data_IF_666542611655
#
_entry.id   IF_666542611655
#
_cell.length_a   1.000
_cell.length_b   1.000
_cell.length_c   1.000
_cell.angle_alpha   90.00
_cell.angle_beta   90.00
_cell.angle_gamma   90.00
#
_symmetry.space_group_name_H-M   'P 1'
#
loop_
_entity.id
_entity.type
_entity.pdbx_description
1 polymer ?
#
# COMPACT_ATOMS: atom_id res chain seq x y z
N UNK A 1 -22.36 23.62 -44.93
CA UNK A 1 -20.82 23.40 -44.76
C UNK A 1 -21.15 22.69 -43.42
N UNK A 2 -20.57 21.30 -43.23
CA UNK A 2 -21.00 20.96 -42.29
C UNK A 2 -19.59 20.37 -41.56
N UNK A 3 -19.61 21.05 -39.93
CA UNK A 3 -18.45 21.18 -39.48
C UNK A 3 -18.32 19.82 -38.77
N UNK A 4 -17.14 19.08 -39.08
CA UNK A 4 -16.88 17.47 -38.46
C UNK A 4 -16.01 17.61 -37.14
N UNK A 5 -16.32 17.65 -36.04
CA UNK A 5 -15.78 17.54 -34.36
C UNK A 5 -14.95 16.45 -34.60
N UNK A 6 -14.05 15.90 -34.62
CA UNK A 6 -13.28 14.88 -34.23
C UNK A 6 -12.62 14.80 -32.65
N UNK A 7 -13.09 14.14 -31.74
CA UNK A 7 -12.90 14.26 -30.39
C UNK A 7 -12.13 12.82 -30.36
N UNK A 8 -10.45 13.29 -29.50
CA UNK A 8 -9.77 12.12 -29.36
C UNK A 8 -9.62 12.35 -27.97
N UNK A 9 -10.29 11.09 -27.22
CA UNK A 9 -10.40 10.74 -25.82
C UNK A 9 -9.21 10.03 -25.46
N UNK A 10 -8.20 10.55 -25.08
CA UNK A 10 -6.87 10.01 -24.24
C UNK A 10 -7.30 9.27 -23.13
N UNK A 11 -7.36 7.92 -22.94
CA UNK A 11 -7.83 7.46 -21.42
C UNK A 11 -6.31 7.11 -20.96
N UNK A 12 -6.09 7.77 -20.13
CA UNK A 12 -4.87 7.64 -19.16
C UNK A 12 -5.24 6.53 -18.49
N UNK A 13 -4.68 5.16 -19.24
CA UNK A 13 -4.75 4.02 -17.96
C UNK A 13 -3.75 4.30 -16.96
N UNK A 14 -4.85 4.50 -15.74
CA UNK A 14 -4.03 4.41 -14.27
C UNK A 14 -3.54 2.93 -14.07
N UNK A 15 -1.95 2.84 -14.15
CA UNK A 15 -1.14 1.71 -13.94
C UNK A 15 -1.29 1.34 -13.14
N UNK A 16 -2.62 0.57 -11.95
CA UNK A 16 -2.57 0.46 -10.99
C UNK A 16 -2.15 -1.12 -10.96
N UNK A 17 -0.97 -1.37 -10.11
CA UNK A 17 -0.71 -3.33 -10.08
C UNK A 17 -1.97 -3.92 -9.47
N UNK A 18 -3.03 -4.22 -10.39
CA UNK A 18 -3.92 -5.00 -9.72
C UNK A 18 -3.53 -6.33 -9.12
N UNK A 19 -3.62 -6.45 -7.82
CA UNK A 19 -3.08 -8.16 -6.94
C UNK A 19 -1.76 -8.35 -6.71
N UNK A 20 -1.01 -7.16 -6.72
CA UNK A 20 0.26 -7.25 -6.50
C UNK A 20 0.74 -5.69 -5.46
N UNK A 21 1.36 -5.87 -4.74
CA UNK A 21 1.71 -5.10 -3.19
C UNK A 21 0.70 -3.77 -3.27
N UNK A 22 -0.81 -3.72 -3.37
CA UNK A 22 -1.70 -2.74 -3.32
C UNK A 22 -1.87 -2.53 -1.89
N UNK A 23 -2.20 -1.23 -1.47
CA UNK A 23 -2.66 -0.73 -0.17
C UNK A 23 -3.93 -1.65 -0.02
N UNK A 24 -4.52 -2.15 1.58
CA UNK A 24 -5.83 -3.20 1.38
C UNK A 24 -6.31 -2.63 2.50
N UNK A 25 -7.62 -2.08 2.62
CA UNK A 25 -8.37 -2.08 3.49
C UNK A 25 -8.57 -3.13 5.01
N UNK A 26 -9.30 -3.10 5.63
CA UNK A 26 -9.59 -3.57 6.69
C UNK A 26 -10.66 -5.00 6.14
N UNK A 27 -11.25 -4.82 5.24
CA UNK A 27 -11.99 -5.56 4.85
C UNK A 27 -11.37 -6.71 3.80
N UNK A 28 -10.20 -6.06 2.99
CA UNK A 28 -9.44 -6.88 2.01
C UNK A 28 -9.68 -5.98 0.61
N UNK A 29 -10.63 -5.06 0.82
CA UNK A 29 -10.58 -4.18 -0.58
C UNK A 29 -9.31 -3.19 -1.03
N UNK A 30 -9.09 -3.30 -2.32
CA UNK A 30 -7.87 -2.37 -2.65
C UNK A 30 -7.99 -0.95 -2.64
N UNK A 31 -6.81 0.11 -2.17
CA UNK A 31 -6.85 1.57 -1.65
C UNK A 31 -5.60 1.47 -2.92
N UNK A 32 -5.86 3.13 -2.92
CA UNK A 32 -4.58 3.72 -3.05
C UNK A 32 -4.21 4.40 -2.29
N UNK A 33 -4.11 4.49 -1.07
CA UNK A 33 -4.03 4.96 0.13
C UNK A 33 -4.22 4.74 1.10
N UNK A 34 -4.00 4.88 2.55
CA UNK A 34 -4.09 4.75 3.67
C UNK A 34 -3.56 5.52 4.90
N UNK A 35 -4.04 6.26 5.79
CA UNK A 35 -3.47 6.05 7.13
C UNK A 35 -3.68 5.73 8.38
N UNK A 36 -2.71 5.24 9.02
CA UNK A 36 -3.24 4.52 10.39
C UNK A 36 -2.68 5.50 11.64
N UNK A 37 -3.73 5.75 12.33
CA UNK A 37 -3.05 6.29 13.52
C UNK A 37 -3.71 5.45 14.55
N UNK A 38 -2.64 4.96 15.62
CA UNK A 38 -2.44 3.78 16.77
C UNK A 38 -2.69 5.26 17.75
N UNK A 39 -3.35 5.36 18.69
CA UNK A 39 -3.67 5.75 20.24
C UNK A 39 -2.90 5.52 20.81
N UNK A 40 -2.04 5.86 22.21
CA UNK A 40 -1.20 5.70 23.36
C UNK A 40 -1.77 4.71 23.82
N UNK A 41 -2.04 3.38 24.62
CA UNK A 41 -2.39 2.19 25.17
C UNK A 41 -3.95 2.04 24.66
N UNK A 42 -4.33 1.93 23.37
CA UNK A 42 -5.37 1.51 22.76
C UNK A 42 -4.93 0.47 21.70
N UNK A 43 -5.35 -0.16 21.56
CA UNK A 43 -4.98 -1.58 20.51
C UNK A 43 -5.77 -1.43 19.26
N UNK A 44 -7.12 -0.56 19.25
CA UNK A 44 -7.93 -0.61 18.40
C UNK A 44 -7.71 0.88 17.67
N UNK A 45 -7.12 1.12 16.21
CA UNK A 45 -6.45 2.35 15.59
C UNK A 45 -7.64 2.86 15.15
N UNK A 46 -7.35 4.12 14.61
CA UNK A 46 -8.42 4.83 13.59
C UNK A 46 -7.42 4.40 11.92
N UNK A 47 -8.29 4.23 11.30
CA UNK A 47 -7.96 4.22 9.63
C UNK A 47 -8.30 5.14 9.02
N UNK A 48 -8.15 6.05 8.07
CA UNK A 48 -8.31 6.93 7.12
C UNK A 48 -8.13 6.34 5.76
N UNK A 49 -9.40 6.58 4.77
CA UNK A 49 -9.10 5.41 3.16
C UNK A 49 -9.21 6.32 2.48
N UNK A 50 -9.00 5.78 1.11
CA UNK A 50 -8.53 6.69 -0.01
C UNK A 50 -10.28 6.75 -0.85
N UNK A 51 -10.54 7.66 -0.78
CA UNK A 51 -12.16 8.27 -1.19
C UNK A 51 -12.54 8.96 -1.42
N UNK A 52 -14.27 9.33 -1.20
CA UNK A 52 -14.56 10.69 -1.63
C UNK A 52 -14.69 11.63 -0.98
N UNK A 53 -14.67 11.17 0.16
CA UNK A 53 -14.52 11.92 1.26
C UNK A 53 -14.56 11.39 2.50
N UNK A 54 -12.48 11.48 2.70
CA UNK A 54 -11.09 10.10 3.42
C UNK A 54 -12.13 11.00 4.77
N UNK A 55 -12.72 9.96 5.97
CA UNK A 55 -12.62 10.23 7.17
C UNK A 55 -12.22 9.55 7.99
N UNK A 56 -11.27 9.29 9.05
CA UNK A 56 -11.25 8.73 10.11
C UNK A 56 -12.29 7.61 11.03
N UNK A 57 -12.16 6.31 11.35
CA UNK A 57 -12.95 5.65 11.55
C UNK A 57 -12.40 4.45 12.34
N UNK A 58 -13.25 3.86 13.60
CA UNK A 58 -11.87 3.14 14.14
C UNK A 58 -11.46 1.58 13.31
N UNK A 59 -10.61 1.29 13.23
CA UNK A 59 -10.16 -0.06 12.37
C UNK A 59 -10.79 -1.10 12.81
N UNK A 60 -11.13 -1.71 11.75
CA UNK A 60 -12.12 -3.28 12.19
C UNK A 60 -11.69 -4.52 13.01
N UNK A 61 -10.52 -4.55 13.37
CA UNK A 61 -9.77 -5.54 14.21
C UNK A 61 -8.87 -4.60 14.99
N UNK A 62 -8.28 -5.25 16.57
CA UNK A 62 -7.26 -4.88 17.22
C UNK A 62 -6.00 -5.01 16.36
N UNK A 63 -4.87 -4.25 16.25
CA UNK A 63 -3.52 -4.54 15.60
C UNK A 63 -2.84 -5.48 15.78
N UNK A 64 -2.80 -5.95 17.21
CA UNK A 64 -2.56 -7.29 17.14
C UNK A 64 -2.79 -8.37 16.44
N UNK A 65 -4.03 -8.25 16.18
CA UNK A 65 -4.44 -9.38 15.54
C UNK A 65 -4.13 -9.77 14.03
N UNK A 66 -3.58 -11.14 13.73
CA UNK A 66 -2.93 -11.62 12.96
C UNK A 66 -4.13 -11.36 11.34
N UNK A 67 -4.93 -10.64 11.49
CA UNK A 67 -5.92 -10.55 10.03
C UNK A 67 -6.84 -9.22 10.57
N UNK A 68 -7.80 -9.03 9.84
CA UNK A 68 -8.81 -8.14 10.12
C UNK A 68 -8.43 -6.16 9.92
N UNK A 69 -7.36 -6.43 9.69
CA UNK A 69 -6.62 -4.15 9.62
C UNK A 69 -5.84 -4.55 8.48
N UNK A 70 -6.22 -2.90 8.12
CA UNK A 70 -5.25 -2.76 6.76
C UNK A 70 -3.92 -3.25 6.97
N UNK A 71 -2.93 -3.09 7.60
CA UNK A 71 -1.62 -2.93 7.79
C UNK A 71 -1.26 -4.48 7.07
N UNK A 72 -1.99 -5.43 8.02
CA UNK A 72 -1.51 -6.94 8.19
C UNK A 72 -2.13 -7.17 6.42
N UNK A 73 -3.37 -6.94 6.45
CA UNK A 73 -3.61 -7.23 4.88
C UNK A 73 -2.64 -6.60 3.78
N UNK A 74 -2.27 -5.52 3.66
CA UNK A 74 -1.47 -4.76 2.90
C UNK A 74 -0.09 -5.67 2.82
N UNK A 75 0.44 -6.08 4.29
CA UNK A 75 1.90 -6.58 4.42
C UNK A 75 1.41 -7.98 3.54
N UNK A 76 0.08 -8.43 3.78
CA UNK A 76 0.07 -9.90 2.80
C UNK A 76 0.68 -10.47 1.77
N UNK A 77 0.14 -9.42 0.98
CA UNK A 77 1.27 -9.38 -0.82
C UNK A 77 2.76 -9.35 -0.58
N UNK A 78 2.99 -8.72 0.39
CA UNK A 78 4.47 -8.57 0.53
C UNK A 78 5.61 -9.87 0.79
N UNK A 79 5.37 -10.69 1.61
CA UNK A 79 5.64 -12.01 2.58
C UNK A 79 5.30 -12.94 1.82
N UNK A 80 4.16 -12.71 0.80
CA UNK A 80 4.14 -14.30 -0.61
C UNK A 80 5.75 -14.03 -1.04
N UNK A 81 6.33 -15.28 -0.89
CA UNK A 81 7.65 -15.26 -2.07
C UNK A 81 7.47 -15.42 -3.61
N UNK A 82 7.29 -14.11 -3.39
CA UNK A 82 6.92 -13.69 -5.22
C UNK A 82 8.43 -12.90 -5.79
N UNK A 83 9.11 -13.45 -6.80
CA UNK A 83 10.56 -13.23 -7.08
C UNK A 83 10.41 -11.93 -7.83
N UNK A 84 9.28 -10.98 -8.14
CA UNK A 84 9.40 -9.58 -8.49
C UNK A 84 9.05 -8.53 -7.97
N UNK A 85 9.00 -9.24 -6.60
CA UNK A 85 9.04 -8.14 -5.33
C UNK A 85 10.08 -7.96 -4.72
N UNK A 86 10.75 -6.67 -4.75
CA UNK A 86 12.11 -6.05 -3.96
C UNK A 86 11.58 -5.23 -2.90
N UNK A 87 11.91 -5.31 -1.75
CA UNK A 87 11.97 -4.25 -0.44
C UNK A 87 13.21 -4.22 -0.30
N UNK A 88 13.09 -2.69 0.10
CA UNK A 88 14.03 -1.73 1.33
C UNK A 88 13.42 -1.56 2.43
N UNK A 89 13.79 -2.30 3.43
CA UNK A 89 13.36 -1.89 4.88
C UNK A 89 14.64 -1.17 5.72
N UNK A 90 13.41 -0.19 6.39
CA UNK A 90 14.95 0.62 7.07
C UNK A 90 14.24 0.74 8.70
N UNK A 91 15.41 0.93 9.62
CA UNK A 91 15.28 0.92 10.85
C UNK A 91 16.34 1.66 11.94
N UNK A 92 16.73 2.09 12.93
CA UNK A 92 17.48 2.01 13.45
C UNK A 92 18.17 0.88 14.45
N UNK A 93 17.07 0.43 14.64
CA UNK A 93 16.61 -0.95 15.40
C UNK A 93 16.27 -1.71 14.74
N UNK A 94 16.67 -2.12 13.86
CA UNK A 94 16.22 -3.90 12.93
C UNK A 94 16.06 -5.28 13.54
N UNK A 95 15.18 -5.82 13.16
CA UNK A 95 15.26 -7.09 14.12
C UNK A 95 16.77 -7.42 13.85
N UNK A 96 17.03 -8.74 14.23
CA UNK A 96 18.06 -9.62 13.98
C UNK A 96 19.26 -9.03 13.42
N UNK A 97 19.33 -8.20 13.72
CA UNK A 97 20.82 -7.27 13.85
C UNK A 97 20.92 -6.22 14.54
N UNK A 98 22.11 -6.19 15.00
CA UNK A 98 22.76 -4.87 15.82
C UNK A 98 22.27 -3.17 15.14
N UNK A 99 21.10 -2.85 16.56
CA UNK A 99 21.22 -1.13 16.43
C UNK A 99 22.09 -0.68 16.28
N UNK A 100 21.79 0.56 14.73
CA UNK A 100 22.90 1.68 14.43
C UNK A 100 22.67 2.67 15.25
N UNK A 101 23.52 3.52 15.66
CA UNK A 101 23.48 4.59 16.14
C UNK A 101 23.63 5.96 15.41
N UNK A 102 22.07 5.51 14.35
CA UNK A 102 21.45 6.77 13.19
C UNK A 102 21.05 7.72 14.22
N UNK A 103 20.78 8.64 13.85
CA UNK A 103 20.00 9.96 14.09
C UNK A 103 18.46 9.76 13.74
N UNK A 104 18.41 9.22 12.99
CA UNK A 104 16.87 9.07 12.67
C UNK A 104 16.23 8.10 13.32
N UNK A 105 15.10 8.21 13.89
CA UNK A 105 14.32 6.89 14.48
C UNK A 105 13.30 6.47 13.41
N UNK A 106 13.27 6.95 12.89
CA UNK A 106 12.06 6.81 11.46
C UNK A 106 12.58 5.40 11.35
N UNK A 107 11.09 4.42 11.36
CA UNK A 107 10.98 2.76 10.61
C UNK A 107 9.92 2.63 9.36
N UNK A 108 10.53 1.91 8.29
CA UNK A 108 9.79 2.06 7.25
C UNK A 108 10.25 0.90 5.93
N UNK A 109 9.64 0.53 5.09
CA UNK A 109 9.99 -0.26 3.90
C UNK A 109 9.19 0.77 2.79
N UNK A 110 10.34 0.58 1.72
CA UNK A 110 9.54 0.71 0.40
C UNK A 110 9.90 -0.69 -0.18
N UNK A 111 8.50 -0.57 -1.15
CA UNK A 111 8.34 -1.57 -1.95
C UNK A 111 8.18 -1.64 -3.60
N UNK A 112 8.88 -2.64 -4.49
CA UNK A 112 9.06 -2.04 -5.88
C UNK A 112 8.43 -3.61 -5.93
N UNK A 113 7.40 -3.23 -7.37
CA UNK A 113 7.22 -4.60 -8.07
C UNK A 113 7.48 -4.72 -9.41
N UNK A 114 8.28 -5.39 -10.02
CA UNK A 114 8.57 -5.55 -11.20
C UNK A 114 8.34 -6.42 -12.32
N UNK A 115 7.03 -5.90 -12.88
CA UNK A 115 6.20 -6.04 -13.72
C UNK A 115 7.26 -6.46 -14.82
N UNK A 116 7.17 -8.06 -15.64
CA UNK A 116 7.86 -7.84 -17.12
C UNK A 116 6.91 -7.08 -17.66
N UNK A 117 7.56 -6.61 -18.53
CA UNK A 117 7.07 -6.14 -20.05
C UNK A 117 6.43 -6.89 -20.50
N UNK A 118 5.36 -7.22 -21.07
CA UNK A 118 4.64 -7.73 -22.25
C UNK A 118 5.94 -6.86 -23.43
N UNK A 119 6.81 -8.00 -24.06
CA UNK A 119 7.08 -7.59 -25.50
C UNK A 119 5.69 -7.16 -26.25
N UNK A 120 5.50 -5.89 -26.86
CA UNK A 120 4.53 -5.84 -27.94
C UNK A 120 5.35 -6.35 -29.58
N UNK A 121 4.89 -7.14 -29.16
CA UNK A 121 5.09 -7.99 -31.08
C UNK A 121 3.76 -6.42 -31.62
N UNK A 122 4.37 -6.10 -32.02
CA UNK A 122 3.67 -5.04 -33.63
C UNK A 122 4.79 -5.65 -34.97
#
# INVERSE_FOLDING_TARGET
MLTVITVILISLGSSWAQGVATCKADNNADLNWYFVYKPPNVLRTKIMQSGQNPAWAPSAQSIENNNGHSIVQTMASFIQDQPNIKVLAYSDDPPNLPPRNEKSKAKGAFIVVQTKKKASHT
#
